data_IF_757861800684
#
_entry.id   IF_757861800684
#
_cell.length_a   1.000
_cell.length_b   1.000
_cell.length_c   1.000
_cell.angle_alpha   90.00
_cell.angle_beta   90.00
_cell.angle_gamma   90.00
#
_symmetry.space_group_name_H-M   'P 1'
#
loop_
_entity.id
_entity.type
_entity.pdbx_description
1 polymer ?
#
# COMPACT_ATOMS: atom_id res chain seq x y z
N UNK A 1 -6.30 8.60 -2.63
CA UNK A 1 -5.41 8.89 -1.33
C UNK A 1 -6.39 8.85 -0.45
N UNK A 2 -5.81 8.12 1.16
CA UNK A 2 -6.35 8.27 2.27
C UNK A 2 -7.06 9.98 2.28
N UNK A 3 -8.07 10.24 3.13
CA UNK A 3 -8.56 11.31 3.81
C UNK A 3 -6.73 12.51 4.02
N UNK A 4 -6.79 11.41 5.31
CA UNK A 4 -5.79 12.53 6.31
C UNK A 4 -4.22 12.72 4.91
N UNK A 5 -3.63 11.88 4.16
CA UNK A 5 -2.91 11.95 3.27
C UNK A 5 -2.65 13.67 2.57
N UNK A 6 -4.63 13.52 1.94
CA UNK A 6 -4.92 14.69 1.14
C UNK A 6 -4.40 16.04 1.61
N UNK A 7 -5.31 15.89 3.42
CA UNK A 7 -4.91 16.84 3.74
C UNK A 7 -3.49 17.50 4.26
N UNK A 8 -2.45 16.70 4.76
CA UNK A 8 -0.94 16.69 4.67
C UNK A 8 -0.63 17.13 3.00
N UNK A 9 -1.20 16.76 1.90
CA UNK A 9 -0.68 17.07 0.62
C UNK A 9 -0.98 18.68 0.23
N UNK A 10 -1.98 18.82 0.80
CA UNK A 10 -2.14 20.54 0.93
C UNK A 10 -1.47 21.27 1.82
N UNK A 11 -1.32 21.09 2.58
CA UNK A 11 -0.38 21.57 3.95
C UNK A 11 1.42 21.49 3.34
N UNK A 12 1.59 20.47 3.16
CA UNK A 12 2.84 19.87 2.51
C UNK A 12 3.69 20.67 1.16
N UNK A 13 2.70 20.89 0.69
CA UNK A 13 3.58 20.65 -1.24
C UNK A 13 2.30 21.59 -2.17
N UNK A 14 2.84 22.26 -2.75
CA UNK A 14 2.14 22.99 -3.51
C UNK A 14 1.31 22.44 -5.08
N UNK A 15 1.18 21.13 -4.69
CA UNK A 15 0.58 20.48 -5.90
C UNK A 15 -0.89 20.00 -5.77
N UNK A 16 -1.95 20.34 -6.33
CA UNK A 16 -3.10 19.92 -6.58
C UNK A 16 -3.73 18.40 -6.24
N UNK A 17 -4.56 17.87 -5.76
CA UNK A 17 -4.83 16.45 -5.49
C UNK A 17 -4.88 16.30 -7.11
N UNK A 18 -5.30 16.61 -7.91
CA UNK A 18 -5.81 16.61 -9.48
C UNK A 18 -4.49 16.15 -10.10
N UNK A 19 -3.38 17.00 -10.08
CA UNK A 19 -1.60 16.97 -10.25
C UNK A 19 -0.93 15.33 -9.91
N UNK A 20 -1.61 15.19 -8.85
CA UNK A 20 -1.37 14.15 -8.12
C UNK A 20 -2.01 12.48 -8.80
N UNK A 21 -3.21 12.91 -8.79
CA UNK A 21 -4.09 11.78 -9.57
C UNK A 21 -3.59 11.59 -10.89
N UNK A 22 -3.32 13.22 -12.00
CA UNK A 22 -2.95 12.55 -13.36
C UNK A 22 -1.76 11.94 -13.40
N UNK A 23 -0.85 11.84 -12.32
CA UNK A 23 0.42 10.73 -12.44
C UNK A 23 0.50 9.20 -12.44
N UNK A 24 -0.94 8.54 -12.18
CA UNK A 24 -1.25 7.78 -12.05
C UNK A 24 -1.97 7.04 -13.04
N UNK A 25 -2.30 5.63 -13.17
CA UNK A 25 -2.85 5.40 -14.63
C UNK A 25 -4.12 4.94 -14.41
N UNK A 26 -4.34 4.53 -12.84
CA UNK A 26 -5.77 4.78 -12.61
C UNK A 26 -5.36 4.93 -10.84
N UNK A 27 -6.96 5.46 -10.82
CA UNK A 27 -6.86 6.02 -9.11
C UNK A 27 -8.39 5.60 -8.42
N UNK A 28 -7.93 4.90 -7.48
CA UNK A 28 -8.94 4.49 -6.83
C UNK A 28 -9.12 5.51 -5.53
N UNK A 29 -10.58 5.47 -5.41
CA UNK A 29 -10.91 6.25 -3.77
C UNK A 29 -10.69 4.89 -2.59
N UNK A 30 -10.20 5.73 -1.24
CA UNK A 30 -9.74 4.85 0.06
C UNK A 30 -11.22 4.06 0.45
N UNK A 31 -12.16 4.51 -0.06
CA UNK A 31 -13.42 3.28 0.72
C UNK A 31 -13.84 2.79 -0.56
N UNK A 32 -13.56 2.64 -1.55
CA UNK A 32 -13.91 1.63 -2.77
C UNK A 32 -13.13 0.13 -2.59
N UNK A 33 -13.95 -0.24 -1.55
CA UNK A 33 -13.99 -1.58 -1.57
C UNK A 33 -13.61 -2.75 -2.77
N UNK A 34 -14.18 -2.28 -3.77
CA UNK A 34 -14.64 -2.91 -5.23
C UNK A 34 -13.71 -3.31 -5.91
N UNK A 35 -12.65 -1.75 -5.53
CA UNK A 35 -11.96 -1.39 -6.73
C UNK A 35 -10.78 -2.72 -6.88
N UNK A 36 -10.42 -3.41 -7.88
CA UNK A 36 -9.72 -4.14 -8.56
C UNK A 36 -8.69 -4.85 -7.16
N UNK A 37 -7.79 -3.58 -7.36
CA UNK A 37 -6.83 -4.25 -5.97
C UNK A 37 -6.83 -4.63 -4.87
N UNK A 38 -8.82 -4.64 -4.13
CA UNK A 38 -8.88 -5.19 -3.05
C UNK A 38 -9.51 -7.12 -3.29
N UNK A 39 -8.94 -7.60 -4.51
CA UNK A 39 -8.84 -9.13 -4.70
C UNK A 39 -7.74 -9.50 -5.43
N UNK A 40 -7.30 -10.67 -4.33
CA UNK A 40 -5.91 -11.48 -5.09
C UNK A 40 -5.93 -11.64 -6.23
N UNK A 41 -7.06 -11.91 -7.30
CA UNK A 41 -6.91 -12.78 -8.98
C UNK A 41 -6.42 -11.29 -9.57
N UNK A 42 -6.33 -9.79 -9.28
CA UNK A 42 -6.04 -8.51 -9.74
C UNK A 42 -4.21 -8.60 -9.76
N UNK A 43 -3.31 -9.09 -10.49
CA UNK A 43 -2.14 -9.29 -10.63
C UNK A 43 -1.27 -8.33 -10.70
N UNK A 44 -0.57 -7.64 -9.30
CA UNK A 44 0.46 -6.52 -9.10
C UNK A 44 1.81 -7.47 -8.79
N UNK A 45 2.45 -6.32 -9.44
CA UNK A 45 3.55 -6.66 -8.51
C UNK A 45 4.34 -6.36 -7.38
N UNK A 46 3.23 -5.53 -6.37
CA UNK A 46 3.49 -5.37 -4.95
C UNK A 46 2.82 -3.94 -4.98
N UNK A 47 3.21 -3.62 -3.43
CA UNK A 47 2.52 -2.20 -3.14
C UNK A 47 3.75 -1.67 -2.41
N UNK A 48 3.30 -0.22 -2.33
CA UNK A 48 3.84 1.08 -1.82
C UNK A 48 3.28 2.15 -1.07
N UNK A 49 3.46 2.12 0.18
CA UNK A 49 3.04 3.01 1.10
C UNK A 49 3.69 4.45 1.47
N UNK A 50 3.64 5.43 0.72
CA UNK A 50 4.33 6.49 1.06
C UNK A 50 3.87 7.72 1.30
N UNK A 51 3.64 8.51 2.04
CA UNK A 51 4.30 8.16 3.42
C UNK A 51 3.38 6.84 4.10
N UNK A 52 3.77 6.14 4.76
CA UNK A 52 3.18 5.51 5.40
C UNK A 52 3.18 5.61 7.65
N UNK A 53 1.75 6.34 8.12
CA UNK A 53 1.48 6.58 8.91
C UNK A 53 1.39 5.53 10.14
N UNK A 54 1.78 5.80 11.45
CA UNK A 54 1.53 4.54 12.40
C UNK A 54 0.39 3.95 12.54
N UNK A 55 -0.90 4.29 12.07
CA UNK A 55 -2.40 4.53 12.23
C UNK A 55 -2.27 3.06 10.82
N UNK A 56 -1.72 3.72 9.29
CA UNK A 56 -2.13 2.91 8.28
C UNK A 56 -1.29 1.43 8.43
N UNK A 57 0.36 1.73 9.36
CA UNK A 57 1.09 0.31 9.69
C UNK A 57 -0.14 -0.60 10.65
N UNK A 58 0.03 0.29 11.53
CA UNK A 58 -1.28 -0.41 12.52
C UNK A 58 -2.10 -1.29 12.08
N UNK A 59 -3.45 -0.93 11.16
CA UNK A 59 -3.73 -1.34 10.60
C UNK A 59 -3.61 -3.17 9.39
N UNK A 60 -2.35 -2.51 9.01
CA UNK A 60 -2.14 -3.27 7.79
C UNK A 60 -1.28 -4.86 8.93
N UNK A 61 -0.64 -4.78 9.77
CA UNK A 61 0.25 -5.34 10.53
C UNK A 61 -0.77 -6.06 12.01
N UNK A 62 -2.15 -5.26 12.24
CA UNK A 62 -3.78 -6.30 12.75
C UNK A 62 -4.40 -7.16 11.72
N UNK A 63 -4.06 -6.84 10.71
CA UNK A 63 -5.17 -7.67 9.33
C UNK A 63 -6.35 -7.03 9.37
N UNK A 64 -6.30 -5.41 10.29
CA UNK A 64 -7.95 -4.99 10.31
C UNK A 64 -8.07 -3.93 9.01
N UNK A 65 -8.77 -4.48 8.19
CA UNK A 65 -9.39 -3.72 6.80
C UNK A 65 -10.37 -2.76 6.57
N UNK A 66 -10.04 -1.24 7.16
CA UNK A 66 -11.02 -0.43 7.84
C UNK A 66 -11.26 0.13 6.22
N UNK A 67 -10.34 0.20 5.72
CA UNK A 67 -10.64 0.65 3.80
C UNK A 67 -9.68 0.53 2.56
N UNK A 68 -9.65 0.69 1.58
CA UNK A 68 -8.59 -0.22 0.41
C UNK A 68 -7.59 -0.51 0.66
N UNK A 69 -6.50 1.10 1.50
CA UNK A 69 -5.39 0.73 1.26
C UNK A 69 -5.11 -0.31 2.24
N UNK A 70 -5.79 -0.71 2.99
CA UNK A 70 -5.43 -1.81 4.50
C UNK A 70 -5.94 -2.98 3.68
N UNK A 71 -6.71 -3.49 2.56
CA UNK A 71 -7.09 -4.42 2.48
C UNK A 71 -6.02 -4.60 1.18
N UNK A 72 -5.88 -3.62 0.21
CA UNK A 72 -5.15 -3.90 -0.28
C UNK A 72 -3.78 -4.08 -0.09
N UNK A 73 -2.83 -4.10 0.92
CA UNK A 73 -1.72 -4.66 1.33
C UNK A 73 -1.97 -5.51 1.96
N UNK A 74 -3.14 -6.09 2.60
CA UNK A 74 -3.83 -7.66 3.23
C UNK A 74 -3.52 -9.07 2.07
N UNK A 75 -4.37 -8.09 0.83
CA UNK A 75 -4.13 -9.17 0.05
C UNK A 75 -2.54 -9.20 -0.52
N UNK A 76 -1.82 -8.12 -0.43
CA UNK A 76 -0.03 -8.15 -0.95
C UNK A 76 0.27 -8.99 -0.12
N UNK A 77 0.25 -9.04 1.44
CA UNK A 77 0.81 -10.13 2.04
C UNK A 77 0.47 -11.40 1.56
N UNK A 78 -1.12 -11.68 1.72
CA UNK A 78 -1.61 -13.17 1.55
C UNK A 78 -1.13 -13.76 0.08
N UNK A 79 -0.88 -13.20 -0.70
CA UNK A 79 -0.57 -13.17 -2.25
C UNK A 79 0.84 -13.41 -2.40
N UNK A 80 1.61 -13.21 -1.04
CA UNK A 80 2.94 -13.28 -0.97
C UNK A 80 3.91 -12.17 -1.83
N UNK A 81 3.26 -11.06 -2.00
CA UNK A 81 3.71 -10.21 -3.15
C UNK A 81 4.29 -8.99 -1.96
N UNK A 82 5.66 -8.24 -2.85
CA UNK A 82 6.02 -7.01 -2.35
C UNK A 82 5.48 -6.22 -1.43
N UNK A 83 5.56 -5.77 -0.18
CA UNK A 83 4.91 -4.61 0.35
C UNK A 83 5.95 -3.93 1.14
N UNK A 84 6.19 -2.45 0.94
CA UNK A 84 7.00 -1.54 1.37
C UNK A 84 6.65 -0.55 1.64
N UNK A 85 6.86 -0.45 2.84
CA UNK A 85 5.81 0.57 3.99
C UNK A 85 7.33 1.90 3.91
N UNK A 86 6.85 3.23 3.95
CA UNK A 86 7.69 4.17 4.17
C UNK A 86 7.27 4.83 5.71
N UNK A 87 7.56 4.21 6.92
CA UNK A 87 7.18 4.63 7.61
C UNK A 87 7.68 6.14 8.36
N UNK A 88 6.96 7.09 8.29
CA UNK A 88 6.92 8.57 8.51
C UNK A 88 6.90 9.05 9.90
N UNK A 89 7.81 8.80 11.02
CA UNK A 89 7.72 9.23 12.47
C UNK A 89 8.31 9.98 13.15
N UNK A 90 8.49 10.07 13.95
CA UNK A 90 9.65 10.49 15.17
C UNK A 90 9.09 11.24 16.27
N UNK A 91 9.39 10.80 17.74
CA UNK A 91 10.35 9.36 17.79
C UNK A 91 9.25 7.93 17.86
N UNK A 92 10.35 6.61 17.62
CA UNK A 92 9.42 5.63 17.47
C UNK A 92 9.48 5.15 19.01
N UNK A 93 8.56 5.00 19.49
CA UNK A 93 8.35 4.10 21.60
C UNK A 93 8.38 2.65 20.20
N UNK A 94 8.40 1.41 21.05
CA UNK A 94 8.57 0.00 21.40
C UNK A 94 7.51 -0.07 20.51
N UNK A 95 5.97 0.37 20.57
CA UNK A 95 5.04 -0.31 20.14
C UNK A 95 4.92 -0.02 18.79
N UNK A 96 5.22 0.86 18.34
CA UNK A 96 5.78 1.18 16.47
C UNK A 96 6.84 -0.26 16.52
N UNK A 97 8.02 -0.19 17.17
CA UNK A 97 8.59 -1.30 16.89
C UNK A 97 8.48 -2.45 16.37
N UNK A 98 7.78 -3.05 17.48
CA UNK A 98 7.04 -4.45 17.52
C UNK A 98 6.30 -4.72 16.55
N UNK A 99 5.46 -3.64 16.24
CA UNK A 99 4.56 -3.64 15.04
C UNK A 99 5.38 -3.71 13.61
N UNK A 100 6.13 -2.65 13.69
CA UNK A 100 7.12 -2.42 12.19
C UNK A 100 8.06 -4.24 11.88
N UNK A 101 8.24 -4.75 13.10
CA UNK A 101 9.14 -6.36 13.37
C UNK A 101 7.93 -7.25 12.83
N UNK A 102 6.78 -7.05 13.19
CA UNK A 102 5.68 -8.34 13.22
C UNK A 102 5.64 -8.13 11.15
N UNK A 103 5.30 -6.55 10.78
CA UNK A 103 5.09 -6.48 9.50
C UNK A 103 6.23 -6.99 8.66
N UNK A 104 8.01 -7.31 8.88
CA UNK A 104 8.75 -7.99 8.45
C UNK A 104 9.11 -9.17 8.55
N UNK A 105 7.96 -9.84 9.31
CA UNK A 105 8.39 -11.35 9.44
C UNK A 105 6.65 -11.73 8.67
N UNK A 106 5.82 -11.15 8.52
CA UNK A 106 5.06 -11.52 7.93
C UNK A 106 5.66 -11.95 6.45
N UNK A 107 6.39 -10.48 6.14
CA UNK A 107 7.00 -10.22 4.49
C UNK A 107 7.78 -11.45 4.07
N UNK A 108 8.37 -11.69 5.23
CA UNK A 108 10.11 -12.37 5.34
C UNK A 108 9.22 -14.24 5.04
N UNK A 109 7.73 -14.41 5.38
CA UNK A 109 7.28 -16.00 5.09
C UNK A 109 7.36 -16.67 3.54
N UNK A 110 8.02 -15.82 2.28
CA UNK A 110 8.55 -16.54 1.22
C UNK A 110 8.73 -15.66 0.61
N UNK A 111 10.05 -15.28 0.30
CA UNK A 111 10.98 -15.11 -0.58
C UNK A 111 11.44 -16.43 -2.02
N UNK A 112 10.31 -16.84 -2.61
CA UNK A 112 10.24 -17.26 -3.42
C UNK A 112 10.60 -16.54 -4.62
N UNK A 113 11.91 -15.86 -4.51
CA UNK A 113 11.90 -14.86 -5.91
C UNK A 113 11.01 -15.32 -7.12
N UNK A 114 9.85 -15.18 -7.46
CA UNK A 114 9.32 -15.70 -8.47
C UNK A 114 9.96 -14.00 -9.83
N UNK A 115 10.75 -14.89 -10.63
CA UNK A 115 10.95 -14.22 -11.45
C UNK A 115 10.30 -13.08 -11.95
N UNK A 116 10.69 -11.84 -12.25
CA UNK A 116 9.35 -10.88 -12.67
C UNK A 116 8.79 -12.10 -13.98
N UNK A 117 7.72 -12.14 -14.40
CA UNK A 117 7.26 -12.37 -15.36
C UNK A 117 7.02 -11.13 -16.13
N UNK A 118 7.70 -11.10 -17.25
CA UNK A 118 7.57 -9.44 -18.20
C UNK A 118 6.12 -9.81 -18.68
N UNK A 119 5.43 -8.74 -18.62
CA UNK A 119 4.24 -9.02 -19.23
C UNK A 119 4.34 -8.21 -20.49
N UNK A 120 4.02 -9.46 -21.84
CA UNK A 120 4.26 -8.92 -23.27
C UNK A 120 3.49 -8.12 -23.43
N UNK A 121 4.27 -7.04 -24.89
CA UNK A 121 3.67 -5.88 -24.91
C UNK A 121 1.68 -5.62 -24.94
N UNK A 122 0.81 -6.31 -25.09
CA UNK A 122 0.21 -6.88 -25.22
C UNK A 122 -1.25 -6.25 -24.25
N UNK A 123 -0.83 -6.51 -23.53
CA UNK A 123 -1.62 -6.54 -22.01
C UNK A 123 -2.18 -5.22 -20.90
N UNK A 124 -1.33 -3.97 -21.73
CA UNK A 124 -1.59 -2.93 -21.05
C UNK A 124 -2.46 -2.05 -21.57
N UNK A 125 -2.73 -2.37 -22.82
CA UNK A 125 -4.34 -1.69 -23.30
C UNK A 125 -5.72 -2.82 -22.83
N UNK A 126 -6.61 -2.20 -21.71
CA UNK A 126 -7.65 -2.57 -21.41
C UNK A 126 -7.55 -1.74 -20.28
#
# INVERSE_FOLDING_TARGET
MTRAAEITLAHETRRKLAEVHASADHVHSATDIAAPVSSGSFRTMGMVVAPCSIRSMAEIAGGVTSGLLSRAADVVLKERRRLVLMVCETPLHTGHLRTMTALSEMGRSSSRRSRPSTPGPERWRA
#
